data_IF_594067908058
#
_entry.id   IF_594067908058
#
_cell.length_a   1.000
_cell.length_b   1.000
_cell.length_c   1.000
_cell.angle_alpha   90.00
_cell.angle_beta   90.00
_cell.angle_gamma   90.00
#
_symmetry.space_group_name_H-M   'P 1'
#
loop_
_entity.id
_entity.type
_entity.pdbx_description
1 polymer ?
#
# COMPACT_ATOMS: atom_id res chain seq x y z
N UNK A 1 13.44 23.07 9.61
CA UNK A 1 14.02 21.88 9.07
C UNK A 1 13.57 20.90 9.88
N UNK A 2 12.71 19.90 9.16
CA UNK A 2 12.47 19.08 9.95
C UNK A 2 12.91 17.83 10.00
N UNK A 3 13.72 17.37 10.72
CA UNK A 3 14.24 16.04 11.37
C UNK A 3 14.15 14.76 10.25
N UNK A 4 14.67 14.59 9.50
CA UNK A 4 15.09 13.66 8.66
C UNK A 4 15.65 12.13 9.77
N UNK A 5 14.21 12.11 10.33
CA UNK A 5 14.30 10.78 11.52
C UNK A 5 14.49 9.46 10.89
N UNK A 6 15.43 8.68 10.90
CA UNK A 6 16.51 7.58 10.62
C UNK A 6 15.39 6.12 9.99
N UNK A 7 14.39 6.44 9.16
CA UNK A 7 13.29 5.44 9.11
C UNK A 7 14.51 4.81 7.48
N UNK A 8 14.48 3.20 7.67
CA UNK A 8 15.25 2.90 6.94
C UNK A 8 14.78 3.15 4.98
N UNK A 9 14.73 3.90 4.26
CA UNK A 9 14.53 3.91 2.73
C UNK A 9 13.65 2.50 2.46
N UNK A 10 12.08 2.56 2.16
CA UNK A 10 11.50 1.64 1.51
C UNK A 10 11.96 1.13 -0.15
N UNK A 11 12.56 -0.12 0.13
CA UNK A 11 13.16 -0.11 -1.25
C UNK A 11 12.53 -1.34 -1.81
N UNK A 12 11.71 -1.99 -1.15
CA UNK A 12 10.61 -3.04 -1.57
C UNK A 12 9.99 -2.55 -2.79
N UNK A 13 9.30 -3.83 -3.69
CA UNK A 13 8.66 -3.58 -5.22
C UNK A 13 7.51 -4.69 -4.53
N UNK A 14 5.91 -3.74 -4.84
CA UNK A 14 5.01 -4.65 -4.54
C UNK A 14 4.19 -5.14 -5.88
N UNK A 15 4.50 -6.51 -5.88
CA UNK A 15 2.81 -7.00 -7.32
C UNK A 15 1.90 -7.68 -6.90
N UNK A 16 0.97 -6.68 -6.97
CA UNK A 16 -0.30 -7.16 -7.46
C UNK A 16 -1.02 -7.99 -8.34
N UNK A 17 -1.28 -9.51 -8.13
CA UNK A 17 -2.23 -9.88 -9.30
C UNK A 17 -3.21 -11.05 -8.88
N UNK A 18 -4.15 -10.87 -9.70
CA UNK A 18 -5.24 -12.21 -9.57
C UNK A 18 -6.40 -11.36 -8.59
N UNK A 19 -6.54 -10.43 -8.50
CA UNK A 19 -7.42 -9.72 -7.64
C UNK A 19 -8.91 -9.21 -8.58
N UNK A 20 -8.96 -10.08 -9.72
CA UNK A 20 -10.16 -9.84 -10.97
C UNK A 20 -10.46 -8.43 -11.11
N UNK A 21 -9.74 -7.46 -10.61
CA UNK A 21 -9.59 -6.00 -11.03
C UNK A 21 -8.46 -5.89 -11.55
N UNK A 22 -8.57 -4.98 -12.73
CA UNK A 22 -7.01 -4.58 -13.74
C UNK A 22 -6.87 -3.07 -12.92
N UNK A 23 -7.74 -2.78 -12.46
CA UNK A 23 -7.17 -1.18 -11.59
C UNK A 23 -7.11 -1.90 -10.23
N UNK A 24 -6.43 -2.60 -9.87
CA UNK A 24 -5.79 -3.05 -8.99
C UNK A 24 -4.25 -3.74 -8.88
N UNK A 25 -4.48 -4.97 -9.93
CA UNK A 25 -3.36 -5.66 -10.44
C UNK A 25 -2.43 -4.53 -11.32
N UNK A 26 -1.33 -4.92 -10.89
CA UNK A 26 -0.11 -4.61 -11.43
C UNK A 26 0.99 -4.19 -10.56
N UNK A 27 2.23 -3.67 -11.00
CA UNK A 27 3.13 -3.27 -9.84
C UNK A 27 3.09 -2.01 -9.05
N UNK A 28 3.32 -1.91 -7.39
CA UNK A 28 3.72 -1.01 -7.02
C UNK A 28 5.46 -0.68 -6.58
N UNK A 29 5.34 0.96 -6.53
CA UNK A 29 6.96 1.00 -5.55
C UNK A 29 7.02 1.85 -4.47
N UNK A 30 8.07 1.98 -3.99
CA UNK A 30 7.89 2.68 -2.73
C UNK A 30 6.88 4.16 -2.54
N UNK A 31 5.87 4.47 -1.79
CA UNK A 31 5.28 5.84 -2.41
C UNK A 31 6.03 6.78 -2.17
N UNK A 32 5.85 7.78 -3.19
CA UNK A 32 6.91 8.96 -3.53
C UNK A 32 5.62 10.10 -2.87
N UNK A 33 4.48 9.80 -2.45
CA UNK A 33 4.02 11.01 -1.38
C UNK A 33 4.37 11.37 -0.59
N UNK A 34 4.12 13.32 -0.84
CA UNK A 34 4.40 14.03 0.15
C UNK A 34 4.45 14.06 1.43
N UNK A 35 5.35 14.22 2.49
CA UNK A 35 5.21 14.30 3.69
C UNK A 35 3.46 14.80 4.25
N UNK A 36 2.43 14.10 4.45
CA UNK A 36 1.51 14.71 4.94
C UNK A 36 1.22 14.27 6.43
N UNK A 37 0.40 15.03 7.50
CA UNK A 37 -0.27 14.29 8.53
C UNK A 37 -1.26 13.32 8.42
N UNK A 38 -1.92 12.47 8.61
CA UNK A 38 -2.99 11.49 9.27
C UNK A 38 -3.60 11.98 9.86
N UNK A 39 -5.25 11.55 9.54
CA UNK A 39 -5.91 11.87 10.98
C UNK A 39 -5.85 11.67 12.32
N UNK A 40 -4.75 10.43 12.33
CA UNK A 40 -4.33 9.83 13.56
C UNK A 40 -3.31 10.29 13.97
N UNK A 41 -2.98 11.60 13.56
CA UNK A 41 -1.77 12.71 14.18
C UNK A 41 -0.70 12.13 13.84
N UNK A 42 -0.18 11.05 12.84
CA UNK A 42 0.84 11.18 12.70
C UNK A 42 1.30 11.48 11.15
N UNK A 43 2.56 11.65 11.26
CA UNK A 43 3.38 12.15 10.06
C UNK A 43 4.39 11.21 9.64
N UNK A 44 3.26 11.42 7.81
CA UNK A 44 3.82 10.26 6.71
C UNK A 44 4.87 11.21 5.97
N UNK A 45 6.17 10.09 5.23
CA UNK A 45 7.47 10.61 4.71
C UNK A 45 7.36 9.78 3.47
N UNK A 46 8.47 10.18 2.67
CA UNK A 46 8.30 9.38 1.34
C UNK A 46 8.45 7.67 1.87
N UNK A 47 7.79 6.95 1.25
CA UNK A 47 7.87 5.52 1.15
C UNK A 47 7.22 4.85 2.06
N UNK A 48 6.58 5.70 3.49
CA UNK A 48 6.15 5.38 4.32
C UNK A 48 4.61 6.49 4.65
N UNK A 49 3.84 5.35 5.31
CA UNK A 49 2.33 6.30 5.86
C UNK A 49 2.06 5.47 7.28
N UNK A 50 1.71 6.30 7.95
CA UNK A 50 0.99 5.73 9.65
C UNK A 50 2.12 4.95 10.07
N UNK A 51 3.66 5.30 10.26
CA UNK A 51 5.40 4.88 10.42
C UNK A 51 5.00 3.38 9.83
N UNK A 52 4.00 2.81 8.88
CA UNK A 52 5.12 1.84 8.12
C UNK A 52 4.91 2.09 6.81
N UNK A 53 5.65 1.15 6.12
CA UNK A 53 5.87 1.03 4.46
C UNK A 53 4.27 1.38 3.63
N UNK A 54 5.00 2.21 2.47
CA UNK A 54 3.32 2.82 1.73
C UNK A 54 4.08 2.42 0.43
N UNK A 55 3.17 1.74 -0.60
CA UNK A 55 3.14 1.98 -2.17
C UNK A 55 2.43 3.01 -2.68
N UNK A 56 2.75 3.15 -3.86
CA UNK A 56 2.02 3.88 -4.95
C UNK A 56 1.86 3.02 -6.46
N UNK A 57 1.17 3.14 -7.13
CA UNK A 57 0.86 2.87 -8.38
C UNK A 57 2.45 3.04 -9.19
N UNK A 58 3.18 2.06 -9.94
CA UNK A 58 4.26 2.17 -11.01
C UNK A 58 3.61 2.99 -11.81
N UNK A 59 2.78 2.72 -12.20
CA UNK A 59 2.21 3.59 -13.97
C UNK A 59 1.62 4.94 -13.31
N UNK A 60 1.74 5.42 -12.19
CA UNK A 60 1.45 6.87 -11.73
C UNK A 60 -0.14 6.99 -12.31
N UNK A 61 -0.58 6.10 -12.46
CA UNK A 61 -2.56 6.41 -12.25
C UNK A 61 -3.44 6.38 -11.46
N UNK A 62 -3.16 6.20 -9.82
CA UNK A 62 -3.91 6.26 -9.12
C UNK A 62 -4.27 7.60 -8.73
N UNK A 63 -5.72 7.88 -8.36
CA UNK A 63 -5.72 9.12 -7.57
C UNK A 63 -5.49 8.74 -6.65
N UNK A 64 -5.46 8.22 -5.44
CA UNK A 64 -4.85 8.39 -4.23
C UNK A 64 -3.41 7.69 -4.02
N UNK A 65 -2.60 8.66 -3.43
CA UNK A 65 -1.27 8.03 -2.73
C UNK A 65 -1.42 8.14 -1.49
N UNK A 66 -0.94 7.23 -0.47
CA UNK A 66 -0.16 5.66 -1.45
C UNK A 66 -1.51 4.50 -1.41
N UNK A 67 -1.09 3.92 -2.46
CA UNK A 67 -2.12 2.79 -3.09
C UNK A 67 -2.44 1.56 -2.29
N UNK A 68 -1.07 1.41 -1.59
CA UNK A 68 -1.05 0.47 -0.47
C UNK A 68 -1.16 0.96 0.61
N UNK A 69 -1.29 0.96 1.56
CA UNK A 69 -1.15 1.53 3.33
C UNK A 69 -1.84 0.64 4.24
N UNK A 70 -1.30 0.91 5.16
CA UNK A 70 -1.78 0.53 6.53
C UNK A 70 -2.27 1.46 7.69
N UNK A 71 -3.63 0.87 8.35
CA UNK A 71 -4.36 1.96 8.69
C UNK A 71 -4.48 1.59 10.13
N UNK A 72 -3.54 2.23 11.06
CA UNK A 72 -3.39 2.43 12.56
C UNK A 72 -4.74 1.88 13.24
N UNK A 73 -6.20 2.72 13.08
CA UNK A 73 -7.61 2.59 13.85
C UNK A 73 -7.96 1.21 13.69
N UNK A 74 -7.65 0.13 12.25
CA UNK A 74 -8.45 -1.12 12.14
C UNK A 74 -7.81 -1.99 12.43
N UNK A 75 -6.10 -1.48 12.28
CA UNK A 75 -4.82 -2.24 12.47
C UNK A 75 -4.88 -3.30 11.50
N UNK A 76 -4.58 -2.69 9.80
CA UNK A 76 -5.05 -3.47 8.77
C UNK A 76 -4.59 -2.91 7.80
N UNK A 77 -3.66 -3.98 6.65
CA UNK A 77 -3.20 -3.32 5.21
C UNK A 77 -4.76 -3.01 4.55
N UNK A 78 -4.62 -2.03 3.51
CA UNK A 78 -5.78 -1.90 2.24
C UNK A 78 -4.83 -1.50 1.30
N UNK A 79 -5.65 -1.82 0.61
CA UNK A 79 -5.71 -1.30 -1.21
C UNK A 79 -6.35 -0.92 -1.69
N UNK A 80 -6.43 0.56 -2.51
CA UNK A 80 -6.66 0.97 -3.27
C UNK A 80 -7.11 0.60 -4.65
N UNK A 81 -8.08 1.01 -5.71
CA UNK A 81 -8.19 1.04 -6.48
C UNK A 81 -7.62 2.24 -7.52
N UNK A 82 -7.44 2.43 -8.70
CA UNK A 82 -6.77 3.51 -9.05
C UNK A 82 -7.73 4.72 -8.63
N UNK A 83 -9.01 4.64 -8.91
CA UNK A 83 -10.00 5.53 -9.09
C UNK A 83 -10.10 6.12 -7.17
N UNK A 84 -9.01 5.71 -6.82
CA UNK A 84 -8.98 5.93 -4.74
C UNK A 84 -9.85 5.06 -4.28
N UNK A 85 -10.86 4.31 -4.44
CA UNK A 85 -11.95 3.39 -3.60
C UNK A 85 -11.16 2.32 -3.10
N UNK A 86 -11.10 2.02 -1.90
CA UNK A 86 -10.72 1.05 -1.12
C UNK A 86 -11.24 -0.51 -1.56
N UNK A 87 -10.59 -1.72 -2.17
CA UNK A 87 -10.80 -2.19 -2.73
C UNK A 87 -10.71 -3.95 -1.90
N UNK A 88 -9.53 -3.45 -1.05
CA UNK A 88 -9.16 -5.01 -0.42
C UNK A 88 -8.88 -4.62 1.06
N UNK A 89 -8.70 -5.44 1.94
CA UNK A 89 -8.30 -5.27 3.26
C UNK A 89 -7.77 -6.46 3.89
N UNK A 90 -6.96 -6.52 5.00
CA UNK A 90 -6.30 -7.63 5.86
C UNK A 90 -6.57 -6.88 6.81
N UNK A 91 -6.65 -7.70 7.87
CA UNK A 91 -6.25 -7.10 9.61
C UNK A 91 -5.24 -8.48 10.18
N UNK A 92 -3.88 -7.27 10.15
CA UNK A 92 -2.97 -8.12 10.79
C UNK A 92 -2.21 -7.11 11.00
N UNK A 93 -1.03 -7.35 12.03
CA UNK A 93 -0.03 -6.23 12.64
C UNK A 93 1.37 -5.97 11.94
N UNK A 94 1.38 -7.30 10.82
CA UNK A 94 2.43 -7.39 9.94
C UNK A 94 3.31 -6.00 9.75
N UNK A 95 4.44 -6.36 9.79
CA UNK A 95 5.72 -5.02 9.17
C UNK A 95 5.44 -4.94 7.68
N UNK A 96 5.16 -5.62 7.14
CA UNK A 96 4.76 -5.73 5.23
C UNK A 96 3.04 -6.35 5.35
N UNK A 97 2.66 -5.61 4.26
CA UNK A 97 1.39 -6.64 3.74
C UNK A 97 1.46 -8.23 3.20
N UNK A 98 0.80 -9.29 3.96
CA UNK A 98 0.96 -10.45 4.45
C UNK A 98 1.17 -10.96 2.59
N UNK A 99 1.73 -11.93 2.51
CA UNK A 99 1.72 -12.34 0.84
C UNK A 99 1.30 -14.10 1.11
N UNK A 100 1.32 -14.59 2.50
CA UNK A 100 1.36 -15.86 2.81
C UNK A 100 -0.20 -16.44 2.92
N UNK A 101 -1.17 -15.23 3.22
CA UNK A 101 -2.63 -15.37 3.07
C UNK A 101 -3.74 -14.36 2.49
N UNK A 102 -4.56 -15.25 2.29
CA UNK A 102 -5.60 -14.63 0.81
C UNK A 102 -6.12 -13.33 1.90
N UNK A 103 -5.93 -12.24 1.28
CA UNK A 103 -7.12 -10.79 1.65
C UNK A 103 -8.61 -10.31 1.36
N UNK A 104 -9.75 -9.87 2.48
CA UNK A 104 -10.89 -9.87 1.94
C UNK A 104 -11.03 -8.82 1.24
N UNK A 105 -11.85 -9.37 0.42
CA UNK A 105 -13.22 -8.21 -0.60
C UNK A 105 -13.65 -7.19 0.37
N UNK A 106 -12.90 -5.88 -0.13
CA UNK A 106 -13.63 -4.45 0.90
C UNK A 106 -14.39 -3.64 -0.22
N UNK A 107 -15.08 -3.14 0.53
CA UNK A 107 -15.94 -2.18 -0.13
C UNK A 107 -16.36 -2.11 -2.23
N UNK A 108 -15.21 -1.65 -2.68
CA UNK A 108 -15.19 -1.84 -4.31
C UNK A 108 -14.73 -2.71 -4.74
N UNK A 109 -14.00 -3.89 -4.26
CA UNK A 109 -12.99 -5.02 -4.46
C UNK A 109 -14.16 -5.96 -4.98
N UNK A 110 -13.50 -6.83 -5.90
CA UNK A 110 -14.28 -7.93 -6.58
C UNK A 110 -13.59 -9.53 -5.99
N UNK A 111 -14.20 -10.67 -6.07
CA UNK A 111 -13.37 -11.41 -6.55
C UNK A 111 -12.77 -12.12 -7.29
N UNK A 112 -12.02 -12.94 -7.27
CA UNK A 112 -10.83 -13.81 -6.42
C UNK A 112 -10.02 -12.32 -5.58
N UNK A 113 -9.55 -12.82 -4.50
CA UNK A 113 -8.46 -11.28 -3.79
C UNK A 113 -7.50 -11.47 -4.08
N UNK A 114 -6.68 -10.46 -4.06
CA UNK A 114 -5.71 -10.14 -4.78
C UNK A 114 -4.60 -11.15 -4.22
N UNK A 115 -3.66 -11.27 -4.86
CA UNK A 115 -2.17 -12.29 -4.50
C UNK A 115 -0.84 -11.19 -4.57
N UNK A 116 -0.53 -11.00 -3.32
CA UNK A 116 0.36 -9.74 -3.30
C UNK A 116 2.32 -10.65 -3.57
N UNK A 117 3.01 -10.31 -3.92
CA UNK A 117 4.53 -10.68 -4.28
C UNK A 117 5.03 -9.18 -3.82
N UNK A 118 6.15 -9.84 -3.23
CA UNK A 118 7.16 -8.88 -2.32
C UNK A 118 8.70 -8.98 -3.32
N UNK A 119 8.51 -8.10 -3.88
CA UNK A 119 10.13 -8.04 -4.57
C UNK A 119 11.46 -7.17 -3.99
N UNK A 120 12.76 -7.28 -4.02
CA UNK A 120 13.53 -6.65 -3.50
C UNK A 120 14.06 -6.12 -4.40
N UNK A 121 13.78 -6.03 -5.47
CA UNK A 121 14.39 -5.10 -6.50
C UNK A 121 13.01 -5.16 -7.83
N UNK A 122 13.09 -4.03 -8.87
CA UNK A 122 12.76 -3.94 -9.72
C UNK A 122 12.17 -5.31 -10.42
N UNK A 123 10.87 -5.83 -10.83
CA UNK A 123 10.51 -6.67 -11.68
C UNK A 123 10.73 -6.22 -13.22
N UNK A 124 10.85 -4.82 -13.18
CA UNK A 124 10.49 -4.75 -14.94
C UNK A 124 11.66 -4.63 -15.86
#
# INVERSE_FOLDING_TARGET
MAECDKTPSNTLYIEVTGSGLPEVDGLYVPSTAPPTKSDANVMSSIGYWNGKMAWDRADGKAERSPAISYSIGFTAWRICRLDGHLAYTIVCDDELPPSDREWDVYKMGVAPAPKITIHKRDPR
#
